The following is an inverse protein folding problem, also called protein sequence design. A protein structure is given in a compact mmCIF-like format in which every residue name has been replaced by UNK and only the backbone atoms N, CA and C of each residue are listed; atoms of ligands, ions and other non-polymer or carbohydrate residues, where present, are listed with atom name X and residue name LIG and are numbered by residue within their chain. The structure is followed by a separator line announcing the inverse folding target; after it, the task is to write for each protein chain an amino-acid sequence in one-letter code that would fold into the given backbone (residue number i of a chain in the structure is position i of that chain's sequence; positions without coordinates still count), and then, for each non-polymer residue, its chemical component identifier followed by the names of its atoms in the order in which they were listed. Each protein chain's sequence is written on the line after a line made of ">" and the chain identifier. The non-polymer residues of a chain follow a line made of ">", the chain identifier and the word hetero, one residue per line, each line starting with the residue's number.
data_IF_199145339190
#
_entry.id   IF_199145339190
#
_cell.length_a   1.000
_cell.length_b   1.000
_cell.length_c   1.000
_cell.angle_alpha   90.00
_cell.angle_beta   90.00
_cell.angle_gamma   90.00
#
_symmetry.space_group_name_H-M   'P 1'
#
loop_
_entity.id
_entity.type
_entity.pdbx_description
1 polymer ?
#
# COMPACT_ATOMS: atom_id res chain seq x y z
N UNK A 1 15.23 2.01 2.16
CA UNK A 1 14.44 0.86 2.98
C UNK A 1 13.81 1.89 4.20
N UNK A 2 12.51 2.30 4.09
CA UNK A 2 11.69 2.93 4.72
C UNK A 2 11.63 1.89 6.04
N UNK A 3 11.57 2.37 6.97
CA UNK A 3 11.24 0.82 7.99
C UNK A 3 10.27 1.62 8.44
N UNK A 4 9.17 0.62 8.07
CA UNK A 4 7.56 0.81 8.55
C UNK A 4 7.23 0.98 10.13
N UNK A 5 8.25 0.34 10.87
CA UNK A 5 8.35 1.22 12.64
C UNK A 5 8.13 2.93 12.67
N UNK A 6 8.54 3.04 11.49
CA UNK A 6 8.28 5.07 11.60
C UNK A 6 6.65 5.24 10.77
N UNK A 7 6.34 4.47 10.07
CA UNK A 7 5.09 4.74 9.20
C UNK A 7 3.92 4.31 10.05
N UNK A 8 4.58 3.02 10.73
CA UNK A 8 3.67 2.39 12.11
C UNK A 8 3.38 3.30 13.51
N UNK A 9 4.30 4.03 13.52
CA UNK A 9 4.39 5.12 14.66
C UNK A 9 3.41 5.92 14.12
N UNK A 10 3.80 6.42 13.01
CA UNK A 10 2.62 7.34 12.00
C UNK A 10 1.59 7.34 12.17
N UNK A 11 1.21 6.28 11.57
CA UNK A 11 -0.38 5.72 11.19
C UNK A 11 -0.60 5.71 12.87
N UNK A 12 -0.07 5.23 14.59
CA UNK A 12 -0.65 5.43 15.67
C UNK A 12 -1.15 6.36 15.77
N UNK A 13 -0.02 7.70 15.39
CA UNK A 13 -0.44 8.76 15.58
C UNK A 13 -1.64 9.60 15.13
N UNK A 14 -1.79 9.22 13.96
CA UNK A 14 -2.86 9.34 12.86
C UNK A 14 -4.08 8.81 13.33
N UNK A 15 -4.34 7.63 13.64
CA UNK A 15 -5.29 6.87 14.02
C UNK A 15 -6.17 7.48 15.44
N UNK A 16 -5.34 8.17 15.68
CA UNK A 16 -6.04 9.03 17.61
C UNK A 16 -6.43 10.48 17.10
N UNK A 17 -5.67 10.96 16.07
CA UNK A 17 -6.58 11.92 15.57
C UNK A 17 -7.36 12.36 14.52
N UNK A 18 -7.55 11.06 14.01
CA UNK A 18 -8.53 10.92 12.83
C UNK A 18 -10.00 10.01 13.54
N UNK A 19 -9.59 9.07 14.30
CA UNK A 19 -10.93 7.91 14.46
C UNK A 19 -10.97 8.36 16.56
N UNK A 20 -11.37 9.59 16.83
CA UNK A 20 -11.42 9.56 18.06
C UNK A 20 -12.57 8.94 18.82
N UNK A 21 -13.55 8.29 17.90
CA UNK A 21 -14.28 7.62 18.62
C UNK A 21 -14.42 6.33 18.53
N UNK A 22 -13.18 5.64 17.68
CA UNK A 22 -12.73 4.09 17.78
C UNK A 22 -13.90 3.29 16.73
N UNK A 23 -14.59 4.42 15.97
CA UNK A 23 -15.57 4.15 15.04
C UNK A 23 -15.00 3.03 13.69
N UNK A 24 -13.64 3.27 13.14
CA UNK A 24 -13.35 2.61 12.03
C UNK A 24 -13.03 0.97 12.45
N UNK A 25 -14.04 0.10 11.73
CA UNK A 25 -13.64 -0.88 12.15
C UNK A 25 -12.48 -1.90 10.83
N UNK A 26 -12.09 -3.14 11.33
CA UNK A 26 -11.39 -3.99 10.26
C UNK A 26 -11.49 -4.16 8.93
N UNK A 27 -13.30 -4.67 8.97
CA UNK A 27 -13.91 -5.01 7.82
C UNK A 27 -13.81 -3.52 6.40
N UNK A 28 -14.03 -2.30 7.07
CA UNK A 28 -13.81 -0.93 6.87
C UNK A 28 -12.05 -0.97 6.10
N UNK A 29 -11.13 -1.27 6.95
CA UNK A 29 -9.52 -1.27 6.36
C UNK A 29 -9.78 -2.12 5.31
N UNK A 30 -10.18 -3.15 5.41
CA UNK A 30 -9.84 -4.24 4.35
C UNK A 30 -10.53 -3.67 3.12
N UNK A 31 -12.26 -2.75 2.92
CA UNK A 31 -12.70 -2.60 2.05
C UNK A 31 -11.81 -0.92 1.77
N UNK A 32 -11.02 -0.13 2.21
CA UNK A 32 -10.14 0.78 2.06
C UNK A 32 -9.55 0.20 1.11
N UNK A 33 -8.32 -0.53 1.77
CA UNK A 33 -6.99 -0.98 0.78
C UNK A 33 -7.69 -1.98 -0.60
N UNK A 34 -8.74 -2.55 -0.30
CA UNK A 34 -9.32 -2.94 -1.78
C UNK A 34 -9.56 -1.75 -2.60
N UNK A 35 -9.90 -0.55 -2.19
CA UNK A 35 -10.13 0.49 -2.73
C UNK A 35 -8.91 0.80 -3.36
N UNK A 36 -8.08 1.09 -2.89
CA UNK A 36 -6.83 1.50 -3.37
C UNK A 36 -5.76 0.66 -4.20
N UNK A 37 -6.15 -0.33 -3.95
CA UNK A 37 -5.84 -1.39 -4.74
C UNK A 37 -6.50 -1.53 -6.33
N UNK A 38 -7.71 -1.16 -6.16
CA UNK A 38 -8.22 -0.90 -7.74
C UNK A 38 -7.78 0.24 -8.10
N UNK A 39 -7.92 1.69 -7.28
CA UNK A 39 -7.23 2.80 -7.98
C UNK A 39 -5.70 2.14 -8.34
N UNK A 40 -4.77 1.74 -8.03
CA UNK A 40 -3.49 1.27 -8.39
C UNK A 40 -4.01 0.49 -9.95
N UNK A 41 -4.50 -1.10 -9.81
CA UNK A 41 -4.99 -1.60 -10.79
C UNK A 41 -5.82 -0.28 -11.99
N UNK A 42 -6.43 0.62 -11.87
CA UNK A 42 -6.83 1.39 -12.96
C UNK A 42 -5.32 2.05 -14.05
N UNK A 43 -4.69 2.80 -12.68
CA UNK A 43 -3.11 3.16 -12.81
C UNK A 43 -2.49 2.43 -14.10
N UNK A 44 -2.10 1.59 -13.67
CA UNK A 44 -1.31 0.19 -14.37
C UNK A 44 -1.86 -0.43 -15.69
N UNK A 45 -3.53 -0.37 -15.80
CA UNK A 45 -4.22 -0.54 -17.18
C UNK A 45 -4.35 0.69 -17.65
N UNK A 46 -3.51 1.64 -17.34
CA UNK A 46 -3.40 2.45 -18.43
C UNK A 46 -2.02 3.26 -18.73
N UNK A 47 -1.37 2.74 -17.75
CA UNK A 47 -0.07 2.69 -18.36
C UNK A 47 0.77 1.27 -19.55
N UNK A 48 -0.21 -0.08 -19.00
CA UNK A 48 0.22 -0.97 -20.07
C UNK A 48 -0.42 -0.34 -21.44
N UNK A 49 -1.69 0.11 -21.09
CA UNK A 49 -2.74 0.88 -22.45
C UNK A 49 -1.43 1.49 -23.80
N UNK A 50 -1.22 2.37 -23.17
CA UNK A 50 -0.51 3.33 -23.66
C UNK A 50 1.11 2.46 -24.06
N UNK A 51 1.40 1.49 -23.77
CA UNK A 51 3.12 0.55 -24.13
C UNK A 51 2.13 -0.33 -25.02
N UNK A 52 1.07 -0.22 -25.09
CA UNK A 52 0.58 -1.55 -26.37
C UNK A 52 -0.39 -1.01 -27.59
N UNK A 53 -0.29 0.80 -27.32
CA UNK A 53 -0.86 1.12 -28.38
C UNK A 53 -2.30 1.35 -28.19
N UNK A 54 -3.31 0.90 -27.49
CA UNK A 54 -4.05 0.97 -27.33
C UNK A 54 -5.38 2.48 -27.38
N UNK A 55 -5.98 2.77 -27.96
CA UNK A 55 -6.68 3.88 -27.49
C UNK A 55 -7.35 3.93 -26.02
N UNK A 56 -6.98 5.27 -25.28
CA UNK A 56 -7.91 5.27 -24.09
C UNK A 56 -7.05 5.95 -23.27
N UNK A 57 -7.98 6.54 -22.06
CA UNK A 57 -7.34 7.78 -21.27
C UNK A 57 -5.91 6.89 -20.87
N UNK A 58 -4.76 8.02 -20.05
CA UNK A 58 -3.41 7.58 -19.77
C UNK A 58 -3.53 7.79 -18.49
N UNK A 59 -1.92 7.41 -17.63
CA UNK A 59 -1.46 7.55 -16.32
C UNK A 59 -0.13 8.30 -16.42
N UNK A 60 0.22 8.71 -15.07
CA UNK A 60 1.90 8.77 -15.20
C UNK A 60 2.50 7.74 -13.97
N UNK A 61 3.80 7.19 -14.40
CA UNK A 61 4.40 6.83 -13.47
C UNK A 61 4.22 7.45 -11.26
N UNK A 62 4.08 8.62 -11.58
CA UNK A 62 3.78 9.36 -10.30
C UNK A 62 2.57 9.00 -9.63
N UNK A 63 1.34 8.77 -10.43
CA UNK A 63 0.28 8.82 -10.52
C UNK A 63 0.16 7.09 -9.70
N UNK A 64 1.40 6.64 -10.19
CA UNK A 64 0.56 4.79 -9.87
C UNK A 64 1.63 4.81 -8.48
N UNK A 65 2.55 5.50 -8.28
CA UNK A 65 3.60 6.00 -7.13
C UNK A 65 2.77 6.29 -6.05
N UNK A 66 1.56 7.32 -6.16
CA UNK A 66 0.38 7.81 -5.21
C UNK A 66 -0.32 6.28 -4.64
N UNK A 67 -0.49 5.82 -5.70
CA UNK A 67 -1.95 4.70 -5.25
C UNK A 67 -0.86 3.08 -4.77
N UNK A 68 -0.05 3.31 -5.39
CA UNK A 68 1.66 1.70 -4.00
C UNK A 68 1.71 2.31 -2.77
N UNK A 69 1.49 3.84 -2.61
CA UNK A 69 1.56 4.64 -1.70
C UNK A 69 0.49 4.24 -0.63
N UNK A 70 -0.66 4.32 -0.86
CA UNK A 70 -1.76 4.31 -0.23
C UNK A 70 -1.72 2.42 0.19
N UNK A 71 -1.82 2.18 -0.73
CA UNK A 71 -1.82 0.30 -0.76
C UNK A 71 -0.58 -0.01 0.44
N UNK A 72 0.26 0.55 0.45
CA UNK A 72 1.03 0.05 1.76
C UNK A 72 0.69 0.71 3.24
N UNK A 73 0.22 2.06 3.08
CA UNK A 73 -0.25 2.61 4.22
C UNK A 73 -1.90 1.70 4.93
N UNK A 74 -2.29 1.43 3.58
CA UNK A 74 -3.45 0.65 4.68
C UNK A 74 -3.27 -0.71 4.87
N UNK A 75 -2.48 -1.70 4.12
CA UNK A 75 -1.55 -2.67 4.32
C UNK A 75 -0.75 -2.35 6.08
N UNK A 76 0.00 -1.94 6.44
CA UNK A 76 -0.12 -1.22 7.48
C UNK A 76 -1.19 -1.03 8.36
N UNK A 77 -2.22 -0.45 8.44
CA UNK A 77 -3.12 -0.13 8.70
C UNK A 77 -3.99 -1.30 9.48
N UNK A 78 -4.09 -2.41 8.86
CA UNK A 78 -4.66 -3.35 8.88
C UNK A 78 -3.87 -4.19 9.90
N UNK A 79 -2.39 -3.98 9.46
CA UNK A 79 -1.44 -5.20 10.32
C UNK A 79 -1.56 -4.20 11.61
N UNK A 80 -1.45 -3.27 11.99
CA UNK A 80 -1.77 -2.04 13.48
C UNK A 80 -3.29 -2.97 13.82
N UNK A 81 -4.72 -2.44 13.46
CA UNK A 81 -5.61 -2.89 13.79
C UNK A 81 -5.59 -4.66 14.19
N UNK A 82 -4.64 -5.32 13.78
CA UNK A 82 -4.75 -6.89 14.54
C UNK A 82 -3.31 -7.31 15.15
N UNK A 83 -2.46 -5.99 15.76
CA UNK A 83 -1.45 -6.10 16.18
C UNK A 83 -0.77 -7.27 15.53
N UNK A 84 -0.31 -7.40 14.48
CA UNK A 84 0.47 -7.73 13.28
C UNK A 84 2.01 -7.19 13.43
N UNK A 85 2.86 -8.26 13.50
CA UNK A 85 4.81 -7.95 13.17
C UNK A 85 4.75 -8.10 11.99
N UNK A 86 4.82 -7.44 10.77
CA UNK A 86 5.54 -7.21 9.22
C UNK A 86 6.98 -7.12 9.42
N UNK A 87 7.44 -8.61 9.49
CA UNK A 87 8.69 -8.30 9.35
C UNK A 87 9.45 -8.41 8.25
N UNK A 88 10.18 -6.88 8.08
CA UNK A 88 10.54 -6.43 7.09
C UNK A 88 11.81 -6.42 6.84
N UNK A 89 11.94 -7.58 6.83
CA UNK A 89 13.68 -7.87 6.29
C UNK A 89 13.94 -8.41 4.76
N UNK A 90 14.37 -8.30 4.29
CA UNK A 90 15.38 -8.75 2.96
C UNK A 90 14.65 -9.72 2.19
N UNK A 91 14.46 -9.46 0.62
CA UNK A 91 15.56 -9.76 -0.55
C UNK A 91 14.67 -11.16 -1.11
N UNK A 92 13.94 -10.88 -1.65
CA UNK A 92 13.22 -11.44 -2.52
C UNK A 92 12.61 -10.65 -3.83
N UNK A 93 13.75 -10.97 -4.74
CA UNK A 93 13.55 -10.86 -6.50
C UNK A 93 12.61 -11.63 -6.92
N UNK A 94 11.07 -11.57 -6.47
CA UNK A 94 9.53 -11.68 -7.32
C UNK A 94 10.26 -10.59 -8.96
N UNK A 95 10.90 -11.67 -9.20
CA UNK A 95 10.89 -11.61 -10.83
C UNK A 95 9.36 -11.70 -11.55
N UNK A 96 9.05 -10.58 -11.91
CA UNK A 96 7.58 -10.60 -12.54
C UNK A 96 7.87 -10.58 -14.67
N UNK A 97 7.08 -11.02 -14.95
CA UNK A 97 7.29 -11.54 -16.36
C UNK A 97 6.65 -10.04 -17.34
N UNK A 98 6.10 -9.26 -16.73
CA UNK A 98 5.73 -7.85 -16.81
C UNK A 98 5.23 -6.85 -15.75
N UNK A 99 4.75 -5.60 -15.64
CA UNK A 99 4.42 -4.92 -14.49
C UNK A 99 2.74 -5.25 -14.76
N UNK A 100 2.16 -5.88 -15.76
CA UNK A 100 0.68 -6.08 -15.45
C UNK A 100 0.82 -7.37 -15.08
N UNK A 101 1.58 -8.05 -15.06
CA UNK A 101 1.79 -9.91 -14.39
C UNK A 101 1.74 -9.51 -12.44
N UNK A 102 2.73 -8.67 -12.35
CA UNK A 102 2.96 -7.73 -11.04
C UNK A 102 1.52 -7.19 -10.47
N UNK A 103 0.92 -6.54 -11.02
CA UNK A 103 0.05 -5.79 -10.72
C UNK A 103 -1.38 -6.80 -10.55
N UNK A 104 -1.54 -7.41 -11.59
CA UNK A 104 -2.43 -8.64 -11.36
C UNK A 104 -2.35 -9.58 -10.01
N UNK A 105 -0.77 -9.84 -9.26
CA UNK A 105 -0.75 -10.65 -8.19
C UNK A 105 -0.67 -9.85 -7.16
N UNK A 106 -0.54 -8.62 -7.34
CA UNK A 106 -0.40 -7.73 -6.03
C UNK A 106 -2.13 -7.62 -5.73
N UNK A 107 -3.03 -7.60 -6.95
CA UNK A 107 -4.28 -7.81 -6.58
C UNK A 107 -4.99 -8.64 -6.18
N UNK A 108 -4.48 -9.93 -6.44
CA UNK A 108 -5.09 -11.29 -5.38
C UNK A 108 -4.23 -11.39 -4.24
N UNK A 109 -3.47 -10.82 -4.03
CA UNK A 109 -2.72 -10.60 -2.78
C UNK A 109 -3.66 -9.70 -1.54
N UNK A 110 -3.86 -9.00 -2.22
CA UNK A 110 -4.81 -7.61 -1.45
C UNK A 110 -6.03 -8.70 -1.13
N UNK A 111 -6.45 -9.17 -1.87
CA UNK A 111 -7.73 -10.06 -1.54
C UNK A 111 -7.46 -11.11 -0.69
N UNK A 112 -6.46 -12.00 -0.93
CA UNK A 112 -6.19 -13.02 0.26
C UNK A 112 -5.79 -12.09 1.45
N UNK A 113 -5.63 -10.98 1.66
CA UNK A 113 -5.09 -10.24 2.96
C UNK A 113 -6.43 -10.22 3.48
N UNK A 114 -7.33 -9.51 2.85
CA UNK A 114 -8.81 -9.36 3.26
C UNK A 114 -9.54 -10.31 3.46
N UNK A 115 -9.25 -11.95 3.03
CA UNK A 115 -9.81 -13.01 3.65
C UNK A 115 -9.17 -13.45 4.50
N UNK A 116 -7.92 -12.89 4.66
CA UNK A 116 -7.29 -13.75 6.41
C UNK A 116 -7.69 -13.12 7.38
N UNK A 117 -7.67 -11.84 7.31
CA UNK A 117 -8.43 -10.79 8.04
C UNK A 117 -9.83 -10.96 8.29
N UNK A 118 -10.78 -11.22 7.78
CA UNK A 118 -12.08 -11.38 8.15
C UNK A 118 -12.32 -12.65 8.26
N UNK A 119 -11.69 -13.46 7.79
CA UNK A 119 -11.44 -14.60 8.43
C UNK A 119 -11.12 -15.65 9.49
N UNK A 120 -10.66 -14.30 10.29
CA UNK A 120 -9.52 -14.51 11.30
C UNK A 120 -8.66 -15.20 11.60
N UNK A 121 -8.12 -15.63 10.23
CA UNK A 121 -6.56 -16.65 10.05
C UNK A 121 -5.63 -15.63 10.44
N UNK A 122 -5.40 -15.32 11.46
CA UNK A 122 -4.27 -14.83 12.54
C UNK A 122 -2.41 -15.41 11.76
N UNK A 123 -2.68 -16.80 11.86
CA UNK A 123 -0.78 -17.95 11.39
C UNK A 123 -0.91 -17.18 10.11
N UNK A 124 -1.73 -16.42 9.31
CA UNK A 124 -0.57 -16.33 7.71
C UNK A 124 -1.21 -14.52 7.57
N UNK A 125 -1.53 -14.25 8.53
CA UNK A 125 -1.26 -12.12 8.51
C UNK A 125 -0.24 -11.25 8.39
N UNK A 126 0.82 -11.92 9.23
CA UNK A 126 1.87 -11.49 8.55
C UNK A 126 2.74 -11.63 7.38
N UNK A 127 2.85 -12.74 7.04
CA UNK A 127 2.56 -13.02 5.60
C UNK A 127 1.63 -12.44 4.24
N UNK A 128 1.05 -12.44 4.70
CA UNK A 128 -0.34 -11.90 3.93
C UNK A 128 0.06 -10.21 4.03
N UNK A 129 0.39 -9.63 4.44
CA UNK A 129 1.21 -8.14 4.81
C UNK A 129 2.54 -7.98 4.05
N UNK A 130 3.25 -8.99 4.45
CA UNK A 130 4.61 -8.67 3.60
C UNK A 130 4.41 -9.41 1.94
N UNK A 131 3.80 -10.12 1.88
CA UNK A 131 3.30 -10.74 0.22
C UNK A 131 2.41 -9.00 -0.36
N UNK A 132 2.00 -8.53 0.04
CA UNK A 132 1.70 -7.43 -1.09
C UNK A 132 2.44 -6.55 -0.83
N UNK A 133 3.30 -6.41 0.44
CA UNK A 133 4.30 -4.77 0.73
C UNK A 133 5.50 -5.43 -0.17
N UNK A 134 5.75 -6.92 -0.37
CA UNK A 134 6.90 -7.16 -1.39
C UNK A 134 6.41 -6.71 -2.84
N UNK A 135 4.95 -7.28 -3.24
CA UNK A 135 4.74 -7.00 -4.40
C UNK A 135 4.83 -5.61 -5.42
N UNK A 136 4.02 -4.52 -4.15
CA UNK A 136 4.19 -3.14 -4.23
C UNK A 136 5.65 -2.73 -4.31
N UNK A 137 6.64 -3.12 -3.80
CA UNK A 137 7.86 -2.81 -4.13
C UNK A 137 8.57 -3.14 -5.46
N UNK A 138 8.16 -4.63 -5.65
CA UNK A 138 8.48 -5.37 -6.92
C UNK A 138 8.21 -4.20 -8.06
N UNK A 139 6.67 -3.99 -7.87
CA UNK A 139 5.75 -3.43 -8.95
C UNK A 139 6.70 -2.37 -9.28
N UNK A 140 7.10 -1.04 -8.23
CA UNK A 140 7.86 0.15 -8.29
C UNK A 140 9.29 -0.13 -8.81
N UNK A 141 9.78 -0.85 -8.47
CA UNK A 141 10.87 -1.33 -8.98
C UNK A 141 11.12 -1.51 -10.60
N UNK A 142 10.43 -1.89 -11.09
CA UNK A 142 10.11 -2.09 -12.07
C UNK A 142 9.33 -0.98 -13.27
N UNK A 143 8.92 0.21 -12.71
CA UNK A 143 8.85 1.34 -13.30
C UNK A 143 10.25 2.32 -12.66
N UNK A 144 10.88 2.31 -11.63
CA UNK A 144 12.16 3.22 -11.58
C UNK A 144 11.51 4.07 -10.69
N UNK A 145 10.04 3.94 -9.02
CA UNK A 145 9.40 4.33 -8.50
C UNK A 145 10.29 4.43 -7.31
N UNK A 146 10.54 6.03 -6.68
CA UNK A 146 10.60 5.81 -5.49
C UNK A 146 9.34 5.69 -4.24
N UNK A 147 9.37 4.45 -3.83
CA UNK A 147 8.20 4.50 -3.29
C UNK A 147 8.61 4.48 -1.71
N UNK A 148 9.54 5.20 -1.45
CA UNK A 148 9.50 5.40 0.29
C UNK A 148 9.22 6.71 0.51
N UNK A 149 9.61 7.53 -0.38
CA UNK A 149 9.55 8.35 -0.71
C UNK A 149 7.96 8.88 -1.19
N UNK A 150 7.38 8.25 -1.82
CA UNK A 150 6.03 8.40 -2.73
C UNK A 150 5.37 8.22 -0.67
N UNK A 151 5.48 6.82 -0.17
CA UNK A 151 4.70 6.66 0.83
C UNK A 151 4.36 8.14 1.80
N UNK A 152 5.63 8.80 2.12
CA UNK A 152 5.71 10.29 2.86
C UNK A 152 5.03 10.96 2.22
N UNK A 153 5.16 11.57 1.31
CA UNK A 153 4.22 12.39 0.27
C UNK A 153 2.99 11.92 0.64
N UNK A 154 2.37 10.98 -0.21
CA UNK A 154 1.24 10.25 -0.32
C UNK A 154 0.43 10.20 1.52
N UNK A 155 1.01 10.15 2.53
CA UNK A 155 0.72 9.89 4.00
C UNK A 155 0.75 11.68 4.64
N UNK A 156 1.44 12.89 3.98
CA UNK A 156 1.39 14.26 4.72
C UNK A 156 0.26 14.46 3.61
N UNK A 157 0.28 14.63 2.33
CA UNK A 157 -1.15 14.67 1.64
C UNK A 157 -2.15 14.47 2.53
N UNK A 158 -2.41 13.34 2.90
CA UNK A 158 -3.97 12.86 3.48
C UNK A 158 -3.84 13.43 4.36
N UNK A 159 -2.76 13.50 5.68
CA UNK A 159 -2.87 14.46 6.68
C UNK A 159 -3.58 16.00 6.17
N UNK A 160 -2.47 16.62 5.38
CA UNK A 160 -3.09 17.76 4.92
C UNK A 160 -4.97 18.38 4.62
N UNK A 161 -5.08 17.38 3.40
CA UNK A 161 -6.22 17.32 3.05
C UNK A 161 -7.01 17.04 4.27
N UNK A 162 -7.51 16.31 4.88
CA UNK A 162 -8.18 15.93 6.22
C UNK A 162 -7.73 16.85 7.86
N UNK A 163 -7.06 17.91 7.66
CA UNK A 163 -6.76 18.79 8.94
C UNK A 163 -6.42 17.81 10.17
N UNK A 164 -5.48 16.97 9.77
CA UNK A 164 -4.51 16.34 10.76
C UNK A 164 -3.09 17.06 11.31
N UNK A 165 -2.72 16.72 12.00
CA UNK A 165 -1.74 17.63 12.68
C UNK A 165 -0.19 16.42 11.95
N UNK A 166 -0.79 15.34 12.56
CA UNK A 166 0.21 14.08 12.48
C UNK A 166 1.42 13.87 10.82
N UNK A 167 2.52 13.88 10.59
CA UNK A 167 3.33 14.17 9.94
C UNK A 167 4.25 12.48 9.23
N UNK A 168 4.11 12.11 8.75
CA UNK A 168 5.58 11.14 8.75
C UNK A 168 6.77 12.16 7.75
N UNK A 169 7.88 11.76 8.46
CA UNK A 169 9.40 12.11 8.13
C UNK A 169 9.97 11.24 6.99
N UNK A 170 11.35 12.28 6.44
CA UNK A 170 11.80 10.99 5.39
C UNK A 170 12.67 10.43 6.24
N UNK A 171 13.29 8.85 6.14
CA UNK A 171 14.33 8.44 7.24
C UNK A 171 15.71 9.12 6.71
N UNK A 172 16.32 9.75 7.56
CA UNK A 172 17.64 10.23 7.09
C UNK A 172 18.25 9.48 6.28
N UNK A 173 18.93 9.60 5.39
CA UNK A 173 19.55 9.01 4.00
C UNK A 173 21.31 8.39 4.59
#
# INVERSE_FOLDING_TARGET
>A
MSDFTTLRAANRARQHEWDKNGGISIEYRCNELAGEMGEACNVIKKLERERLGIRGSRATVGQLAEELADVVICVDLIAMGRSAVVPLNTGYPVGFGSAAHAGAELAKQVGWLCDAVLDSEFDVLETRCLLVVRTAYALADIYGIDLDGAIVRKFNATSEKVGLSTRLLEAAA
#
